data_IF_236406402779
#
_entry.id   IF_236406402779
#
_cell.length_a   1.000
_cell.length_b   1.000
_cell.length_c   1.000
_cell.angle_alpha   90.00
_cell.angle_beta   90.00
_cell.angle_gamma   90.00
#
_symmetry.space_group_name_H-M   'P 1'
#
loop_
_entity.id
_entity.type
_entity.pdbx_description
1 polymer ?
#
# COMPACT_ATOMS: atom_id res chain seq x y z
N UNK A 1 13.12 14.55 -16.20
CA UNK A 1 12.27 13.46 -16.69
C UNK A 1 11.69 12.03 -16.37
N UNK A 2 13.00 11.59 -16.32
CA UNK A 2 12.89 10.34 -15.57
C UNK A 2 11.71 9.87 -14.20
N UNK A 3 12.77 10.48 -13.29
CA UNK A 3 12.03 10.88 -12.17
C UNK A 3 10.34 11.39 -11.68
N UNK A 4 9.98 12.35 -12.70
CA UNK A 4 8.61 12.32 -12.98
C UNK A 4 7.63 11.26 -13.60
N UNK A 5 8.38 10.74 -14.33
CA UNK A 5 7.41 9.17 -14.77
C UNK A 5 7.22 8.22 -13.51
N UNK A 6 8.43 7.94 -12.58
CA UNK A 6 8.54 7.06 -11.67
C UNK A 6 7.85 7.94 -10.54
N UNK A 7 7.82 9.05 -10.46
CA UNK A 7 7.03 9.86 -9.71
C UNK A 7 5.40 9.45 -9.76
N UNK A 8 4.99 9.55 -11.12
CA UNK A 8 3.55 9.31 -11.63
C UNK A 8 3.16 8.22 -11.20
N UNK A 9 3.46 7.42 -11.75
CA UNK A 9 3.31 5.62 -11.49
C UNK A 9 3.28 5.13 -10.34
N UNK A 10 3.92 6.11 -9.53
CA UNK A 10 4.22 5.78 -7.76
C UNK A 10 3.13 6.07 -6.90
N UNK A 11 2.88 7.50 -7.12
CA UNK A 11 1.30 7.82 -6.84
C UNK A 11 -0.18 7.24 -7.46
N UNK A 12 0.23 6.83 -8.41
CA UNK A 12 -0.96 6.23 -9.22
C UNK A 12 -1.29 4.53 -8.61
N UNK A 13 0.12 4.24 -8.89
CA UNK A 13 0.14 2.30 -7.92
C UNK A 13 -0.74 2.41 -6.47
N UNK A 14 -0.01 3.43 -5.64
CA UNK A 14 -0.11 3.92 -4.03
C UNK A 14 -2.06 3.82 -4.26
N UNK A 15 -2.50 4.98 -5.20
CA UNK A 15 -3.99 5.09 -5.14
C UNK A 15 -4.47 3.67 -5.59
N UNK A 16 -4.14 3.26 -6.41
CA UNK A 16 -4.64 1.56 -6.40
C UNK A 16 -4.71 0.60 -5.69
N UNK A 17 -3.89 0.62 -5.26
CA UNK A 17 -2.91 -0.48 -3.85
C UNK A 17 -4.23 0.15 -2.70
N UNK A 18 -4.50 1.29 -2.26
CA UNK A 18 -5.35 2.06 -1.35
C UNK A 18 -6.90 1.16 -1.60
N UNK A 19 -7.09 1.73 -2.86
CA UNK A 19 -9.14 0.87 -3.37
C UNK A 19 -8.83 -0.15 -3.42
N UNK A 20 -7.63 -1.47 -3.91
CA UNK A 20 -7.96 -2.82 -3.74
C UNK A 20 -7.99 -3.43 -2.56
N UNK A 21 -7.24 -2.42 -1.46
CA UNK A 21 -7.42 -3.19 -0.17
C UNK A 21 -8.24 -2.67 0.84
N UNK A 22 -8.51 -1.31 0.48
CA UNK A 22 -10.50 -1.44 0.78
C UNK A 22 -11.24 -2.06 0.46
N UNK A 23 -11.22 -2.29 -0.64
CA UNK A 23 -12.28 -3.50 -1.05
C UNK A 23 -11.90 -5.10 -0.86
N UNK A 24 -11.13 -5.09 -0.49
CA UNK A 24 -10.45 -6.53 -0.07
C UNK A 24 -10.86 -6.61 1.66
N UNK A 25 -10.87 -5.41 2.31
CA UNK A 25 -11.62 -5.49 3.65
C UNK A 25 -10.37 -5.41 4.62
N UNK A 26 -8.96 -5.33 3.98
CA UNK A 26 -7.70 -5.84 4.66
C UNK A 26 -7.63 -4.62 5.84
N UNK A 27 -8.34 -4.06 7.36
CA UNK A 27 -7.97 -3.12 7.31
C UNK A 27 -6.51 -2.95 7.86
N UNK A 28 -5.76 -3.73 8.25
CA UNK A 28 -4.64 -3.92 8.69
C UNK A 28 -3.13 -2.82 7.79
N UNK A 29 -3.85 -2.75 6.49
CA UNK A 29 -2.71 -2.32 5.21
C UNK A 29 -3.52 -0.81 4.97
N UNK A 30 -4.74 -0.89 5.01
CA UNK A 30 -6.04 0.30 5.07
C UNK A 30 -5.33 1.75 5.81
N UNK A 31 -5.63 2.90 4.86
CA UNK A 31 -4.61 4.23 5.07
C UNK A 31 -6.32 4.47 6.05
N UNK A 32 -7.14 4.20 6.05
CA UNK A 32 -8.34 4.49 6.62
C UNK A 32 -9.34 3.65 6.96
N UNK A 33 -10.03 4.03 8.58
CA UNK A 33 -10.43 3.56 8.80
C UNK A 33 -12.17 3.46 8.30
N UNK A 34 -12.66 3.62 7.21
CA UNK A 34 -13.86 3.70 6.41
C UNK A 34 -13.32 3.62 4.59
N UNK A 35 -13.63 2.43 4.40
CA UNK A 35 -13.44 1.75 2.72
C UNK A 35 -13.76 3.27 1.78
N UNK A 36 -14.64 3.93 1.82
CA UNK A 36 -15.01 4.96 1.09
C UNK A 36 -13.67 5.76 1.31
N UNK A 37 -13.38 6.33 2.23
CA UNK A 37 -12.12 7.15 2.31
C UNK A 37 -10.84 6.69 1.49
N UNK A 38 -10.62 5.48 1.21
CA UNK A 38 -10.11 4.66 0.47
C UNK A 38 -9.95 4.56 -0.71
N UNK A 39 -11.19 4.97 -1.68
CA UNK A 39 -11.79 5.16 -2.86
C UNK A 39 -11.70 6.35 -3.26
N UNK A 40 -11.64 7.65 -2.34
CA UNK A 40 -12.40 8.30 -2.73
C UNK A 40 -10.21 8.85 -2.45
N UNK A 41 -9.52 8.82 -1.89
CA UNK A 41 -7.99 8.95 -1.98
C UNK A 41 -7.37 8.34 -3.03
N UNK A 42 -8.20 7.19 -3.70
CA UNK A 42 -7.62 6.52 -4.99
C UNK A 42 -7.97 7.46 -6.19
N UNK A 43 -9.15 7.54 -6.32
CA UNK A 43 -9.52 8.55 -7.68
C UNK A 43 -8.87 9.69 -7.03
N UNK A 44 -8.74 10.34 -6.22
CA UNK A 44 -7.97 11.87 -6.50
C UNK A 44 -6.00 11.81 -6.78
N UNK A 45 -6.03 10.70 -6.03
CA UNK A 45 -4.27 10.19 -6.26
C UNK A 45 -4.35 10.28 -8.10
N UNK A 46 -4.62 8.98 -8.34
CA UNK A 46 -4.94 8.91 -10.35
C UNK A 46 -5.16 10.30 -10.62
N UNK A 47 -6.52 10.66 -10.75
CA UNK A 47 -6.42 11.87 -11.33
C UNK A 47 -5.60 13.24 -11.33
N UNK A 48 -5.52 13.26 -10.04
CA UNK A 48 -4.32 14.58 -9.76
C UNK A 48 -2.94 14.12 -10.70
N UNK A 49 -2.48 12.68 -10.19
CA UNK A 49 -1.00 12.48 -10.72
C UNK A 49 -1.11 12.48 -12.16
N UNK A 50 -2.33 11.89 -12.92
CA UNK A 50 -2.51 12.06 -14.46
C UNK A 50 -2.59 13.54 -14.76
N UNK A 51 -3.34 14.33 -14.18
CA UNK A 51 -3.43 15.61 -14.67
C UNK A 51 -1.84 16.25 -14.87
N UNK A 52 -1.84 16.26 -13.74
CA UNK A 52 0.00 16.72 -13.27
C UNK A 52 0.82 16.02 -14.48
N UNK A 53 1.04 14.73 -14.95
CA UNK A 53 1.82 14.77 -15.43
C UNK A 53 1.54 14.76 -17.16
N UNK A 54 0.56 14.63 -17.37
CA UNK A 54 0.03 15.54 -19.03
C UNK A 54 -0.20 16.73 -19.08
N UNK A 55 -0.70 17.46 -18.09
CA UNK A 55 -0.63 18.97 -18.65
C UNK A 55 0.58 19.85 -18.81
N UNK A 56 1.98 19.02 -18.57
CA UNK A 56 2.89 19.59 -18.52
C UNK A 56 3.55 18.84 -19.99
N UNK A 57 3.92 19.71 -21.21
CA UNK A 57 4.12 19.79 -22.74
C UNK A 57 5.14 18.56 -22.70
N UNK A 58 6.26 19.04 -22.12
CA UNK A 58 7.60 18.48 -22.00
C UNK A 58 8.13 17.51 -21.29
N UNK A 59 6.94 16.89 -21.19
CA UNK A 59 7.40 15.47 -20.32
C UNK A 59 7.20 14.46 -21.15
N UNK A 60 6.57 14.46 -22.32
CA UNK A 60 6.50 13.33 -23.14
C UNK A 60 7.86 13.00 -23.55
N UNK A 61 8.75 11.67 -23.15
CA UNK A 61 10.16 11.19 -23.22
C UNK A 61 9.94 10.78 -24.91
N UNK A 62 10.45 11.40 -25.45
CA UNK A 62 10.39 10.92 -26.61
C UNK A 62 11.98 10.15 -26.77
N UNK A 63 12.06 8.44 -27.37
CA UNK A 63 12.51 7.84 -27.24
C UNK A 63 13.17 6.97 -25.69
N UNK A 64 12.19 6.30 -24.90
CA UNK A 64 12.11 5.63 -24.17
C UNK A 64 11.51 4.13 -24.75
N UNK A 65 12.49 3.28 -24.74
CA UNK A 65 12.31 2.02 -25.47
C UNK A 65 11.27 1.37 -24.04
N UNK A 66 10.15 0.12 -24.61
CA UNK A 66 9.09 -0.38 -24.20
C UNK A 66 9.58 -1.12 -22.67
N UNK A 67 11.06 -1.32 -23.28
CA UNK A 67 11.52 -2.09 -21.58
C UNK A 67 11.67 -1.54 -20.82
N UNK A 68 12.48 -0.05 -20.84
CA UNK A 68 12.84 0.74 -19.66
C UNK A 68 11.82 1.43 -18.82
N UNK A 69 10.84 1.39 -19.75
CA UNK A 69 9.49 2.16 -19.56
C UNK A 69 8.56 1.27 -18.44
N UNK A 70 8.68 -0.33 -18.80
CA UNK A 70 7.85 -0.95 -17.62
C UNK A 70 8.96 -1.29 -16.98
N UNK A 71 10.31 -1.39 -16.58
CA UNK A 71 10.89 -1.28 -15.17
C UNK A 71 11.37 -0.50 -14.28
N UNK A 72 10.84 0.87 -14.89
CA UNK A 72 10.77 2.13 -14.31
C UNK A 72 9.19 1.85 -13.59
N UNK A 73 7.84 1.38 -14.28
CA UNK A 73 6.77 1.22 -13.67
C UNK A 73 6.57 0.07 -12.57
N UNK A 74 7.65 -0.95 -12.86
CA UNK A 74 7.58 -2.20 -12.13
C UNK A 74 8.16 -1.26 -10.54
N UNK A 75 9.29 -1.05 -10.83
CA UNK A 75 9.98 -0.54 -9.57
C UNK A 75 9.04 0.56 -8.53
N UNK A 76 8.36 1.06 -9.79
CA UNK A 76 7.63 2.39 -8.89
C UNK A 76 6.17 1.34 -8.13
N UNK A 77 5.14 0.85 -8.60
CA UNK A 77 4.73 -0.53 -7.80
C UNK A 77 5.14 -1.01 -6.74
N UNK A 78 6.61 -1.59 -7.04
CA UNK A 78 7.27 -1.86 -5.58
C UNK A 78 7.69 -1.32 -4.75
N UNK A 79 7.63 0.01 -4.70
CA UNK A 79 8.06 1.25 -4.26
C UNK A 79 6.74 1.55 -3.31
N UNK A 80 5.30 1.72 -4.06
CA UNK A 80 4.32 1.61 -3.55
C UNK A 80 3.72 0.89 -2.73
N UNK A 81 3.90 -0.22 -2.88
CA UNK A 81 3.66 -1.13 -2.27
C UNK A 81 4.81 -1.29 -1.11
N UNK A 82 6.00 -1.41 -0.75
CA UNK A 82 6.52 -0.89 0.20
C UNK A 82 6.36 0.31 1.13
N UNK A 83 6.04 1.25 0.53
CA UNK A 83 5.27 2.61 1.70
C UNK A 83 4.19 2.16 1.59
N UNK A 84 2.90 1.42 1.38
CA UNK A 84 1.76 1.35 1.63
C UNK A 84 2.01 0.46 2.82
N UNK A 85 3.07 -0.56 3.14
CA UNK A 85 2.84 -1.60 3.99
C UNK A 85 3.78 -0.88 5.66
N UNK A 86 4.64 -0.12 5.12
CA UNK A 86 5.13 1.25 6.23
C UNK A 86 4.15 1.83 6.45
N UNK A 87 3.68 2.98 5.93
CA UNK A 87 2.89 3.43 6.29
C UNK A 87 1.94 3.03 7.11
N UNK A 88 1.16 1.98 6.54
CA UNK A 88 -0.34 1.45 7.17
C UNK A 88 -0.23 0.65 8.51
N UNK A 89 1.53 0.25 8.65
CA UNK A 89 1.64 -0.10 9.49
C UNK A 89 2.20 1.20 11.08
N UNK A 90 2.52 2.20 10.27
CA UNK A 90 2.71 3.29 11.37
C UNK A 90 1.66 3.88 11.58
N UNK A 91 0.50 4.58 11.09
CA UNK A 91 -0.83 4.88 11.70
C UNK A 91 -1.44 3.91 12.24
N UNK A 92 -1.78 2.72 11.48
CA UNK A 92 -2.54 1.55 12.71
C UNK A 92 -1.19 1.24 13.89
N UNK A 93 -0.31 1.45 14.22
CA UNK A 93 0.20 1.12 15.56
C UNK A 93 0.18 2.63 16.21
N UNK A 94 -0.20 3.97 15.85
CA UNK A 94 -0.57 4.80 16.59
C UNK A 94 -1.98 4.84 17.10
N UNK A 95 -2.93 3.80 16.54
CA UNK A 95 -4.37 3.87 16.43
C UNK A 95 -4.69 2.72 17.40
N UNK A 96 -3.69 1.70 17.35
CA UNK A 96 -3.89 0.33 18.63
C UNK A 96 -3.29 0.58 19.74
N UNK A 97 -2.38 1.52 20.11
CA UNK A 97 -1.95 1.74 21.18
C UNK A 97 -3.47 1.95 22.12
N UNK A 98 -4.47 2.41 22.05
CA UNK A 98 -5.93 2.11 22.40
C UNK A 98 -6.68 1.69 23.28
N UNK A 99 -6.58 0.25 22.34
CA UNK A 99 -7.69 -0.97 23.08
C UNK A 99 -6.40 -1.93 22.18
N UNK A 100 -6.54 -2.75 23.47
CA UNK A 100 -6.09 -4.36 23.21
C UNK A 100 -6.96 -5.10 23.11
N UNK A 101 -6.92 -5.70 21.80
CA UNK A 101 -7.80 -6.72 21.07
C UNK A 101 -7.63 -8.16 22.12
N UNK A 102 -9.38 -8.25 22.63
CA UNK A 102 -9.69 -9.23 23.76
C UNK A 102 -10.09 -10.41 22.44
N UNK A 103 -9.42 -11.47 22.37
CA UNK A 103 -9.82 -12.69 21.52
C UNK A 103 -8.90 -13.33 21.21
N UNK A 104 -8.61 -14.43 21.94
CA UNK A 104 -7.59 -15.32 21.08
C UNK A 104 -8.02 -16.10 20.28
N UNK A 105 -9.10 -16.91 19.87
CA UNK A 105 -9.66 -17.62 19.25
C UNK A 105 -9.87 -17.18 17.91
N UNK A 106 -9.62 -17.70 16.70
CA UNK A 106 -9.74 -17.94 15.47
C UNK A 106 -9.06 -16.93 14.38
N UNK A 107 -7.56 -17.33 14.44
CA UNK A 107 -6.66 -16.37 13.52
C UNK A 107 -6.14 -17.29 12.65
N UNK A 108 -7.14 -17.69 11.52
CA UNK A 108 -6.37 -18.61 10.09
C UNK A 108 -5.04 -18.24 10.08
N UNK A 109 -4.48 -18.85 9.37
CA UNK A 109 -3.04 -18.46 8.67
C UNK A 109 -3.12 -17.72 7.69
N UNK A 110 -2.26 -16.63 7.34
CA UNK A 110 -1.82 -16.00 6.29
C UNK A 110 -2.76 -14.46 6.67
N UNK A 111 -3.50 -14.17 4.76
CA UNK A 111 -4.14 -12.65 5.15
C UNK A 111 -5.61 -12.70 5.73
N UNK A 112 -6.32 -13.68 6.23
CA UNK A 112 -7.12 -13.67 7.64
C UNK A 112 -6.69 -12.99 8.77
N UNK A 113 -5.29 -13.11 9.36
CA UNK A 113 -4.55 -12.49 10.11
C UNK A 113 -4.57 -10.85 9.67
N UNK A 114 -3.89 -10.48 8.85
CA UNK A 114 -3.96 -9.41 8.61
C UNK A 114 -5.53 -8.02 8.49
N UNK A 115 -6.04 -8.38 8.45
CA UNK A 115 -8.04 -8.43 9.12
C UNK A 115 -8.13 -7.46 10.16
N UNK A 116 -7.08 -8.10 11.40
CA UNK A 116 -7.53 -7.79 12.78
C UNK A 116 -6.01 -7.19 13.17
N UNK A 117 -5.07 -7.54 12.91
CA UNK A 117 -3.72 -7.08 13.20
C UNK A 117 -2.72 -6.69 11.87
N UNK A 118 -1.58 -5.55 12.58
CA UNK A 118 -0.86 -4.91 11.48
C UNK A 118 0.22 -5.93 10.97
N UNK A 119 0.83 -5.76 9.67
CA UNK A 119 1.60 -6.72 8.82
C UNK A 119 2.61 -6.75 9.86
N UNK A 120 3.28 -6.01 10.92
CA UNK A 120 4.61 -5.82 11.50
C UNK A 120 4.15 -7.50 13.27
N UNK A 121 3.19 -6.57 13.43
CA UNK A 121 2.71 -7.32 14.54
C UNK A 121 2.55 -9.32 14.15
N UNK A 122 1.87 -9.18 12.40
CA UNK A 122 1.98 -10.84 11.94
C UNK A 122 3.07 -11.54 12.15
N UNK A 123 3.82 -10.56 11.76
CA UNK A 123 5.53 -10.89 11.67
C UNK A 123 5.79 -11.43 12.78
N UNK A 124 5.72 -10.70 13.93
CA UNK A 124 6.09 -10.76 15.55
C UNK A 124 5.84 -12.18 15.69
N UNK A 125 4.44 -12.36 15.52
CA UNK A 125 3.79 -13.42 15.97
C UNK A 125 4.48 -14.43 15.26
N UNK A 126 4.38 -14.93 13.99
CA UNK A 126 4.89 -15.94 13.31
C UNK A 126 6.22 -16.27 13.73
N UNK A 127 7.17 -15.33 14.01
CA UNK A 127 8.71 -15.58 14.27
C UNK A 127 9.07 -15.67 15.96
N UNK A 128 7.73 -15.73 16.61
CA UNK A 128 7.46 -16.19 17.96
C UNK A 128 6.93 -17.59 18.62
N UNK A 129 5.84 -17.83 17.21
CA UNK A 129 5.48 -19.27 17.32
C UNK A 129 6.90 -20.18 16.78
N UNK A 130 7.70 -19.88 15.80
CA UNK A 130 8.90 -20.66 15.53
C UNK A 130 9.49 -20.70 16.09
N UNK A 131 10.13 -19.96 17.13
CA UNK A 131 11.02 -20.24 18.42
C UNK A 131 10.32 -21.08 19.29
N UNK A 132 8.84 -20.97 19.79
CA UNK A 132 8.34 -22.21 20.81
C UNK A 132 8.59 -23.61 20.33
N UNK A 133 9.10 -23.92 19.09
CA UNK A 133 8.59 -25.33 18.22
C UNK A 133 10.21 -25.88 18.41
N UNK A 134 11.30 -24.87 18.37
CA UNK A 134 12.63 -25.25 18.55
C UNK A 134 13.18 -25.68 19.62
#
# INVERSE_FOLDING_TARGET
MTGDYVLYNFIACLGIIQAAVGYAGIRGLCFFKRPIFAYLFALVAVSASSAWFFTVKDRNIKGLEGTEQFTYMITAAGAALAATVILSSLINWRLKSKNPPTSEDSLGPGFETLKHMTYFQAIKRSLRKKRRQA
#
